data_IF_074493436956
#
_entry.id   IF_074493436956
#
_cell.length_a   1.000
_cell.length_b   1.000
_cell.length_c   1.000
_cell.angle_alpha   90.00
_cell.angle_beta   90.00
_cell.angle_gamma   90.00
#
_symmetry.space_group_name_H-M   'P 1'
#
loop_
_entity.id
_entity.type
_entity.pdbx_description
1 polymer ?
#
# COMPACT_ATOMS: atom_id res chain seq x y z
N UNK A 1 13.03 -16.86 -15.10
CA UNK A 1 14.17 -15.83 -16.35
C UNK A 1 13.62 -14.52 -15.34
N UNK A 2 14.74 -13.65 -15.37
CA UNK A 2 14.13 -12.35 -14.57
C UNK A 2 13.81 -11.60 -15.87
N UNK A 3 12.53 -10.52 -15.80
CA UNK A 3 12.80 -9.42 -17.28
C UNK A 3 13.15 -8.84 -17.62
N UNK A 4 14.53 -8.12 -16.92
CA UNK A 4 15.50 -7.97 -17.61
C UNK A 4 16.62 -8.72 -18.51
N UNK A 5 16.78 -9.73 -17.62
CA UNK A 5 17.59 -10.84 -18.71
C UNK A 5 16.81 -11.71 -19.45
N UNK A 6 15.45 -11.66 -19.75
CA UNK A 6 14.82 -12.15 -20.81
C UNK A 6 14.70 -11.31 -21.78
N UNK A 7 15.37 -9.80 -21.31
CA UNK A 7 14.99 -9.29 -22.77
C UNK A 7 16.59 -8.24 -22.79
N UNK A 8 17.62 -9.09 -22.18
CA UNK A 8 19.23 -8.74 -22.48
C UNK A 8 19.06 -6.86 -21.94
N UNK A 9 18.35 -7.09 -20.90
CA UNK A 9 18.54 -5.75 -19.70
C UNK A 9 19.70 -6.08 -19.58
N UNK A 10 20.82 -5.26 -19.08
CA UNK A 10 22.13 -5.64 -18.65
C UNK A 10 21.00 -5.23 -16.91
N UNK A 11 21.85 -5.73 -15.79
CA UNK A 11 21.93 -5.67 -14.54
C UNK A 11 23.22 -5.86 -13.66
N UNK A 12 23.84 -5.00 -14.10
CA UNK A 12 25.55 -5.14 -13.08
C UNK A 12 25.13 -4.33 -12.08
N UNK A 13 25.78 -5.00 -10.74
CA UNK A 13 25.43 -4.59 -9.77
C UNK A 13 24.17 -4.61 -9.30
N UNK A 14 23.27 -5.97 -9.17
CA UNK A 14 22.05 -5.92 -8.41
C UNK A 14 22.22 -5.79 -7.04
N UNK A 15 21.46 -4.94 -6.35
CA UNK A 15 21.44 -4.83 -5.02
C UNK A 15 21.67 -3.23 -4.79
N UNK A 16 21.93 -2.69 -5.83
CA UNK A 16 22.06 -1.20 -5.66
C UNK A 16 20.68 -0.25 -6.18
N UNK A 17 20.24 0.26 -5.83
CA UNK A 17 18.87 1.34 -5.45
C UNK A 17 18.91 2.01 -6.78
N UNK A 18 20.14 2.50 -7.56
CA UNK A 18 20.39 2.97 -8.70
C UNK A 18 20.24 2.10 -10.10
N UNK A 19 20.49 0.25 -9.82
CA UNK A 19 20.52 -0.55 -10.81
C UNK A 19 18.99 -0.41 -10.80
N UNK A 20 18.10 -0.73 -10.31
CA UNK A 20 16.73 -0.77 -10.44
C UNK A 20 16.04 0.40 -10.51
N UNK A 21 16.88 1.57 -10.87
CA UNK A 21 16.28 2.58 -11.17
C UNK A 21 16.24 2.57 -12.77
N UNK A 22 17.38 2.35 -13.44
CA UNK A 22 18.38 1.69 -14.66
C UNK A 22 17.34 0.80 -15.58
N UNK A 23 17.38 -0.24 -14.50
CA UNK A 23 16.25 -1.69 -15.02
C UNK A 23 14.62 -0.96 -15.05
N UNK A 24 14.48 -0.27 -14.45
CA UNK A 24 13.11 0.37 -14.16
C UNK A 24 12.55 1.00 -15.95
N UNK A 25 13.52 1.93 -15.75
CA UNK A 25 13.48 2.91 -17.13
C UNK A 25 13.86 2.01 -18.37
N UNK A 26 14.66 1.39 -18.45
CA UNK A 26 14.92 0.25 -19.60
C UNK A 26 13.52 -0.73 -20.11
N UNK A 27 12.94 -1.21 -18.82
CA UNK A 27 11.91 -1.64 -19.29
C UNK A 27 10.99 -0.82 -19.39
N UNK A 28 10.70 0.23 -19.19
CA UNK A 28 9.63 1.71 -19.00
C UNK A 28 9.89 1.69 -21.17
N UNK A 29 10.99 1.89 -21.52
CA UNK A 29 11.49 2.50 -22.28
C UNK A 29 11.22 1.31 -23.54
N UNK A 30 11.57 -0.21 -23.25
CA UNK A 30 11.24 -1.39 -24.20
C UNK A 30 9.63 -1.58 -24.66
N UNK A 31 9.20 -1.24 -23.23
CA UNK A 31 7.36 -1.38 -23.61
C UNK A 31 6.81 -0.30 -24.69
N UNK A 32 7.72 0.94 -24.25
CA UNK A 32 7.44 1.86 -25.28
C UNK A 32 7.56 2.07 -26.88
N UNK A 33 8.74 1.09 -26.47
CA UNK A 33 9.09 0.76 -28.22
C UNK A 33 8.42 -0.33 -28.95
N UNK A 34 8.14 -1.51 -28.07
CA UNK A 34 7.42 -3.33 -28.78
C UNK A 34 6.03 -2.35 -28.87
N UNK A 35 5.33 -1.62 -27.64
CA UNK A 35 3.58 -1.76 -27.66
C UNK A 35 3.53 -0.15 -27.47
N UNK A 36 3.82 1.04 -28.15
CA UNK A 36 3.58 1.67 -27.77
C UNK A 36 1.89 2.99 -27.69
N UNK A 37 1.21 1.57 -28.52
CA UNK A 37 -0.05 2.02 -28.49
C UNK A 37 -0.93 1.53 -26.63
N UNK A 38 -0.19 0.47 -26.11
CA UNK A 38 -0.42 -0.01 -24.84
C UNK A 38 0.22 1.10 -23.83
N UNK A 39 1.36 1.73 -24.27
CA UNK A 39 2.25 2.12 -23.12
C UNK A 39 1.45 3.68 -22.88
N UNK A 40 0.99 4.46 -23.99
CA UNK A 40 0.25 5.32 -23.94
C UNK A 40 -1.08 5.19 -23.35
N UNK A 41 -1.47 4.30 -23.65
CA UNK A 41 -2.86 3.95 -23.08
C UNK A 41 -2.57 3.95 -21.40
N UNK A 42 -1.74 3.33 -20.99
CA UNK A 42 -1.94 2.83 -19.97
C UNK A 42 -1.15 4.36 -18.89
N UNK A 43 -0.70 4.88 -19.53
CA UNK A 43 0.30 5.87 -19.30
C UNK A 43 -0.86 7.07 -18.84
N UNK A 44 -2.05 7.14 -20.01
CA UNK A 44 -2.92 8.07 -19.78
C UNK A 44 -4.06 7.98 -18.20
N UNK A 45 -3.75 6.65 -17.75
CA UNK A 45 -4.72 6.20 -16.95
C UNK A 45 -4.34 6.66 -15.77
N UNK A 46 -2.88 7.26 -15.18
CA UNK A 46 -2.21 7.77 -14.34
C UNK A 46 -3.20 9.00 -13.96
N UNK A 47 -4.24 9.75 -14.44
CA UNK A 47 -5.07 10.57 -13.93
C UNK A 47 -6.60 9.89 -13.80
N UNK A 48 -7.29 9.66 -12.83
CA UNK A 48 -8.52 9.49 -11.65
C UNK A 48 -9.38 9.86 -12.84
N UNK A 49 -9.92 10.92 -13.69
CA UNK A 49 -10.34 11.16 -14.80
C UNK A 49 -10.34 10.16 -16.11
N UNK A 50 -9.32 9.70 -16.58
CA UNK A 50 -10.01 8.93 -17.31
C UNK A 50 -10.00 7.81 -16.76
N UNK A 51 -9.49 6.94 -15.80
CA UNK A 51 -10.10 5.47 -15.06
C UNK A 51 -11.65 5.70 -14.64
N UNK A 52 -12.02 6.83 -14.50
CA UNK A 52 -13.16 7.07 -14.22
C UNK A 52 -14.72 7.22 -15.30
N UNK A 53 -13.84 7.56 -16.76
CA UNK A 53 -14.59 7.18 -18.11
C UNK A 53 -15.05 5.69 -18.62
N UNK A 54 -13.94 4.70 -17.98
CA UNK A 54 -13.74 3.28 -18.02
C UNK A 54 -14.38 2.59 -17.05
N UNK A 55 -14.58 2.87 -15.68
CA UNK A 55 -14.81 2.60 -14.53
C UNK A 55 -16.03 3.07 -14.15
N UNK A 56 -16.81 3.30 -14.65
CA UNK A 56 -18.53 4.01 -14.22
C UNK A 56 -19.14 3.24 -13.76
N UNK A 57 -19.80 3.79 -12.55
CA UNK A 57 -20.84 3.61 -11.26
C UNK A 57 -22.37 4.37 -11.32
N UNK A 58 -23.39 3.94 -11.05
CA UNK A 58 -23.18 2.37 -10.28
C UNK A 58 -23.56 1.79 -11.80
N UNK A 59 -23.36 0.18 -11.46
CA UNK A 59 -23.19 -0.92 -12.10
C UNK A 59 -22.69 -0.69 -13.99
N UNK A 60 -21.79 0.06 -13.89
CA UNK A 60 -20.79 0.09 -15.37
C UNK A 60 -20.94 -1.59 -16.08
N UNK A 61 -20.30 -0.78 -17.36
CA UNK A 61 -19.81 -1.67 -18.10
C UNK A 61 -19.00 -2.83 -17.77
N UNK A 62 -18.96 -4.01 -17.80
CA UNK A 62 -17.98 -4.52 -17.65
C UNK A 62 -16.70 -4.21 -17.88
N UNK A 63 -15.53 -4.42 -17.31
CA UNK A 63 -14.20 -3.86 -17.41
C UNK A 63 -13.03 -4.60 -17.27
N UNK A 64 -12.26 -4.96 -18.24
CA UNK A 64 -10.82 -5.78 -17.87
C UNK A 64 -9.94 -5.25 -17.05
N UNK A 65 -9.54 -6.04 -15.64
CA UNK A 65 -8.80 -5.42 -14.37
C UNK A 65 -7.84 -6.07 -14.87
N UNK A 66 -6.32 -5.80 -14.57
CA UNK A 66 -5.17 -6.85 -14.16
C UNK A 66 -4.52 -6.18 -13.04
N UNK A 67 -4.49 -7.17 -11.90
CA UNK A 67 -4.02 -7.36 -10.48
C UNK A 67 -3.23 -8.19 -10.52
N UNK A 68 -2.26 -7.87 -9.95
CA UNK A 68 -1.14 -9.15 -9.68
C UNK A 68 -1.64 -10.19 -8.22
N UNK A 69 -3.05 -10.13 -7.57
CA UNK A 69 -3.66 -11.05 -6.69
C UNK A 69 -4.65 -11.49 -7.61
N UNK A 70 -4.53 -11.39 -9.11
CA UNK A 70 -5.48 -12.32 -10.45
C UNK A 70 -4.64 -13.63 -10.69
N UNK A 71 -2.95 -13.13 -10.34
CA UNK A 71 -2.44 -14.03 -11.46
C UNK A 71 -2.40 -15.11 -11.16
N UNK A 72 -2.51 -15.85 -12.46
CA UNK A 72 -2.20 -17.34 -12.91
C UNK A 72 -0.99 -17.32 -13.70
N UNK A 73 -1.08 -19.19 -14.45
CA UNK A 73 -0.07 -19.01 -15.39
C UNK A 73 -0.55 -18.19 -16.43
N UNK A 74 -1.78 -18.54 -16.73
CA UNK A 74 -2.98 -17.86 -18.29
C UNK A 74 -2.49 -16.23 -18.21
N UNK A 75 -2.15 -15.60 -17.38
CA UNK A 75 -2.06 -14.19 -16.76
C UNK A 75 -2.92 -13.42 -15.61
N UNK A 76 -2.68 -12.19 -15.20
CA UNK A 76 -3.53 -11.47 -14.33
C UNK A 76 -4.69 -10.92 -14.59
N UNK A 77 -5.53 -10.74 -15.08
CA UNK A 77 -6.52 -10.19 -15.99
C UNK A 77 -7.94 -10.93 -15.46
N UNK A 78 -9.05 -10.18 -15.00
CA UNK A 78 -10.20 -10.61 -14.77
C UNK A 78 -11.32 -9.95 -15.61
N UNK A 79 -12.58 -9.59 -15.76
CA UNK A 79 -13.53 -9.35 -16.30
C UNK A 79 -14.22 -8.72 -14.50
N UNK A 80 -14.16 -7.52 -14.43
CA UNK A 80 -14.86 -7.45 -13.42
C UNK A 80 -16.55 -6.45 -13.27
N UNK A 81 -16.98 -6.32 -12.24
CA UNK A 81 -18.37 -5.32 -12.69
C UNK A 81 -17.51 -4.30 -11.64
N UNK A 82 -18.10 -2.79 -11.77
CA UNK A 82 -18.02 -1.55 -11.11
C UNK A 82 -19.38 -1.69 -10.24
N UNK A 83 -19.44 -1.83 -9.05
CA UNK A 83 -21.09 -1.53 -8.41
C UNK A 83 -21.62 -0.40 -8.31
N UNK A 84 -20.38 0.09 -6.87
CA UNK A 84 -20.86 2.18 -6.33
C UNK A 84 -19.07 1.94 -5.92
N UNK A 85 -19.31 3.73 -5.59
CA UNK A 85 -18.28 3.98 -4.77
C UNK A 85 -18.98 4.36 -3.44
N UNK A 86 -17.18 3.87 -2.67
CA UNK A 86 -17.43 3.92 -1.35
C UNK A 86 -18.09 5.18 -0.33
N UNK A 87 -19.22 5.28 0.10
CA UNK A 87 -19.21 6.38 0.62
C UNK A 87 -18.20 7.39 1.60
N UNK A 88 -17.56 6.37 2.58
CA UNK A 88 -16.14 6.89 3.01
C UNK A 88 -15.01 7.35 2.02
N UNK A 89 -14.98 7.09 0.76
CA UNK A 89 -13.71 7.25 -0.05
C UNK A 89 -14.22 7.30 -1.46
N UNK A 90 -14.16 8.55 -1.81
CA UNK A 90 -14.60 8.64 -3.39
C UNK A 90 -13.73 8.09 -4.57
N UNK A 91 -12.38 8.31 -3.94
CA UNK A 91 -11.30 7.07 -5.15
C UNK A 91 -11.77 5.97 -4.69
N UNK A 92 -12.29 4.92 -3.65
CA UNK A 92 -12.53 3.50 -3.84
C UNK A 92 -14.08 3.42 -4.45
N UNK A 93 -14.25 2.36 -5.35
CA UNK A 93 -15.39 1.32 -6.16
C UNK A 93 -15.52 0.13 -5.61
N UNK A 94 -16.27 -0.76 -5.14
CA UNK A 94 -16.63 -1.71 -4.68
C UNK A 94 -16.64 -2.06 -6.12
N UNK A 95 -16.28 -2.86 -6.83
CA UNK A 95 -16.17 -4.24 -7.42
C UNK A 95 -16.55 -5.38 -7.28
N UNK A 96 -16.98 -6.23 -8.40
CA UNK A 96 -16.67 -7.57 -8.27
C UNK A 96 -16.22 -8.71 -9.25
N UNK A 97 -15.35 -9.63 -9.34
CA UNK A 97 -14.96 -10.24 -10.07
C UNK A 97 -15.87 -11.63 -10.77
N UNK A 98 -16.49 -11.33 -11.96
CA UNK A 98 -16.95 -12.21 -12.82
C UNK A 98 -17.30 -13.60 -12.90
N UNK A 99 -15.54 -14.08 -12.32
CA UNK A 99 -14.95 -15.14 -12.36
C UNK A 99 -15.74 -16.38 -10.92
N UNK A 100 -16.28 -15.73 -10.24
CA UNK A 100 -16.84 -15.79 -8.97
C UNK A 100 -18.64 -16.26 -9.11
N UNK A 101 -19.17 -17.03 -7.71
CA UNK A 101 -20.16 -17.55 -7.91
C UNK A 101 -21.23 -15.74 -7.46
N UNK A 102 -22.08 -15.40 -8.11
CA UNK A 102 -23.06 -14.47 -7.63
C UNK A 102 -23.81 -14.75 -6.03
N UNK A 103 -23.65 -15.65 -5.94
CA UNK A 103 -25.22 -16.28 -5.38
C UNK A 103 -24.45 -15.34 -3.61
N UNK A 104 -23.37 -15.62 -3.26
CA UNK A 104 -22.88 -14.93 -1.66
C UNK A 104 -22.88 -13.74 -1.90
N UNK A 105 -22.84 -13.14 -3.02
CA UNK A 105 -22.75 -11.38 -2.91
C UNK A 105 -23.95 -11.07 -3.03
N UNK A 106 -25.23 -11.79 -3.88
CA UNK A 106 -26.51 -11.16 -3.98
C UNK A 106 -27.18 -11.30 -2.79
N UNK A 107 -26.73 -11.95 -1.38
CA UNK A 107 -26.90 -12.67 -0.45
C UNK A 107 -26.07 -11.89 0.81
N UNK A 108 -25.35 -11.18 0.57
CA UNK A 108 -24.44 -10.46 1.62
C UNK A 108 -25.14 -8.81 2.58
N UNK A 109 -25.17 -8.72 3.41
CA UNK A 109 -25.19 -7.63 4.07
C UNK A 109 -23.87 -6.79 4.49
N UNK A 110 -24.42 -5.75 5.10
CA UNK A 110 -23.81 -4.51 5.06
C UNK A 110 -22.03 -4.57 5.61
N UNK A 111 -22.23 -5.77 6.72
CA UNK A 111 -20.93 -6.22 7.30
C UNK A 111 -20.64 -7.64 6.67
N UNK A 112 -20.67 -8.08 5.68
CA UNK A 112 -20.54 -9.55 4.98
C UNK A 112 -20.01 -9.02 3.84
N UNK A 113 -20.32 -7.71 3.18
CA UNK A 113 -20.20 -7.33 1.72
C UNK A 113 -18.45 -7.47 1.15
N UNK A 114 -17.72 -6.70 2.25
CA UNK A 114 -16.43 -7.02 1.61
C UNK A 114 -15.62 -7.90 2.36
N UNK A 115 -16.28 -8.66 2.49
CA UNK A 115 -15.76 -10.17 3.12
C UNK A 115 -15.99 -11.71 1.78
N UNK A 116 -17.31 -11.15 1.00
CA UNK A 116 -17.74 -11.83 0.51
C UNK A 116 -16.15 -12.01 -0.45
N UNK A 117 -16.31 -13.73 -0.91
CA UNK A 117 -15.27 -13.86 -2.14
C UNK A 117 -16.03 -13.11 -3.45
N UNK A 118 -14.66 -12.71 -3.96
CA UNK A 118 -14.59 -12.14 -5.49
C UNK A 118 -14.96 -10.37 -5.28
N UNK A 119 -15.62 -10.04 -3.51
CA UNK A 119 -15.43 -8.66 -3.72
C UNK A 119 -14.11 -8.07 -3.11
N UNK A 120 -14.05 -6.82 -3.97
CA UNK A 120 -13.06 -6.09 -3.32
C UNK A 120 -13.00 -4.31 -3.99
N UNK A 121 -11.74 -3.25 -3.51
CA UNK A 121 -12.05 -2.23 -3.50
C UNK A 121 -10.66 -1.83 -4.73
N UNK A 122 -11.48 -1.40 -5.69
CA UNK A 122 -10.60 -0.52 -6.81
C UNK A 122 -9.98 0.96 -6.05
N UNK A 123 -8.94 1.07 -6.28
CA UNK A 123 -8.61 2.45 -6.08
C UNK A 123 -8.32 2.85 -7.50
N UNK A 124 -9.17 4.33 -7.84
CA UNK A 124 -8.54 5.09 -8.70
C UNK A 124 -7.45 5.98 -8.74
N UNK A 125 -7.24 6.15 -7.77
CA UNK A 125 -6.17 7.07 -7.37
C UNK A 125 -4.42 6.45 -7.55
N UNK A 126 -4.48 5.10 -7.69
CA UNK A 126 -3.41 4.13 -7.25
C UNK A 126 -3.22 3.56 -8.81
N UNK A 127 -3.62 4.30 -9.99
CA UNK A 127 -3.17 3.85 -10.96
C UNK A 127 -3.65 2.39 -11.52
N UNK A 128 -4.62 2.08 -11.80
CA UNK A 128 -5.32 0.64 -11.89
C UNK A 128 -4.94 0.73 -13.04
N UNK A 129 -5.01 -0.82 -13.48
CA UNK A 129 -4.74 -1.79 -15.11
C UNK A 129 -5.80 -1.81 -15.52
N UNK A 130 -7.03 -0.98 -15.88
CA UNK A 130 -8.18 -1.36 -16.12
C UNK A 130 -8.37 -0.80 -17.82
N UNK A 131 -9.27 -1.39 -18.92
CA UNK A 131 -9.27 -1.57 -19.70
C UNK A 131 -11.29 -1.71 -20.26
N UNK A 132 -11.61 -1.21 -21.70
CA UNK A 132 -12.83 -1.56 -21.59
C UNK A 132 -13.32 -3.00 -21.93
N UNK A 133 -14.52 -3.26 -21.88
CA UNK A 133 -14.63 -4.70 -22.46
C UNK A 133 -14.70 -5.65 -24.22
N UNK A 134 -14.63 -4.00 -24.89
CA UNK A 134 -13.64 -4.57 -25.97
C UNK A 134 -12.46 -4.84 -26.51
N UNK A 135 -11.18 -4.58 -25.63
CA UNK A 135 -10.26 -5.34 -26.00
C UNK A 135 -10.11 -6.59 -25.45
N UNK A 136 -10.96 -6.93 -24.86
CA UNK A 136 -11.27 -8.79 -24.64
C UNK A 136 -11.55 -9.13 -26.21
N UNK A 137 -11.29 -9.73 -26.90
CA UNK A 137 -11.42 -10.53 -27.90
C UNK A 137 -11.33 -11.69 -27.55
N UNK A 138 -12.35 -12.96 -28.74
CA UNK A 138 -12.10 -14.33 -27.95
C UNK A 138 -11.15 -14.92 -27.98
N UNK A 139 -9.71 -14.42 -28.89
CA UNK A 139 -8.66 -15.53 -28.74
C UNK A 139 -8.03 -14.82 -27.72
N UNK A 140 -7.77 -13.87 -26.87
CA UNK A 140 -7.72 -13.36 -25.87
C UNK A 140 -8.29 -13.53 -24.52
N UNK A 141 -9.95 -14.28 -24.74
CA UNK A 141 -10.15 -14.58 -23.54
C UNK A 141 -9.74 -15.79 -23.35
N UNK A 142 -9.76 -16.87 -24.51
CA UNK A 142 -8.82 -17.77 -24.50
C UNK A 142 -7.41 -18.31 -23.31
N UNK A 143 -6.53 -17.32 -24.07
CA UNK A 143 -5.61 -16.92 -23.63
C UNK A 143 -5.67 -16.76 -22.15
N UNK A 144 -6.24 -15.78 -21.96
CA UNK A 144 -6.46 -15.74 -20.46
C UNK A 144 -7.38 -16.58 -19.57
N UNK A 145 -8.03 -17.36 -20.21
CA UNK A 145 -8.91 -18.59 -19.32
C UNK A 145 -10.05 -17.91 -18.91
N UNK A 146 -10.46 -17.05 -19.66
CA UNK A 146 -11.68 -15.61 -19.55
C UNK A 146 -13.01 -16.77 -19.80
N UNK A 147 -13.26 -17.19 -19.45
CA UNK A 147 -15.05 -17.24 -20.09
C UNK A 147 -16.10 -15.59 -19.85
N UNK A 148 -16.24 -15.61 -21.11
CA UNK A 148 -16.95 -14.44 -21.56
C UNK A 148 -18.49 -14.28 -21.46
N UNK A 149 -18.90 -15.32 -21.94
CA UNK A 149 -20.38 -15.35 -21.82
C UNK A 149 -20.52 -15.42 -20.48
N UNK A 150 -20.10 -16.50 -19.56
CA UNK A 150 -20.33 -16.40 -18.00
C UNK A 150 -20.49 -15.32 -17.46
N UNK A 151 -19.11 -14.74 -17.60
CA UNK A 151 -19.14 -13.13 -17.03
C UNK A 151 -20.08 -12.28 -17.50
N UNK A 152 -20.63 -11.78 -18.45
CA UNK A 152 -21.68 -11.41 -19.30
C UNK A 152 -23.08 -11.66 -18.26
N UNK A 153 -23.09 -13.09 -18.54
CA UNK A 153 -24.04 -13.66 -17.84
C UNK A 153 -24.44 -13.12 -16.49
N UNK A 154 -23.17 -12.98 -15.47
CA UNK A 154 -22.96 -13.06 -14.09
C UNK A 154 -23.09 -11.22 -13.91
N UNK A 155 -23.07 -10.50 -14.72
CA UNK A 155 -23.10 -8.99 -14.47
C UNK A 155 -24.43 -8.63 -14.91
N UNK A 156 -25.29 -9.26 -15.91
CA UNK A 156 -26.87 -9.10 -15.53
C UNK A 156 -27.42 -9.54 -14.43
N UNK A 157 -26.84 -10.82 -13.77
CA UNK A 157 -27.63 -10.71 -12.75
C UNK A 157 -27.28 -9.99 -11.18
N UNK A 158 -26.46 -9.16 -11.63
CA UNK A 158 -25.73 -8.41 -10.26
C UNK A 158 -26.79 -6.96 -10.87
N UNK A 159 -26.32 -6.27 -11.91
CA UNK A 159 -27.09 -5.04 -12.45
C UNK A 159 -28.25 -5.28 -11.65
N UNK A 160 -29.19 -6.04 -12.08
CA UNK A 160 -30.82 -6.29 -11.51
C UNK A 160 -30.90 -6.55 -9.77
N UNK A 161 -30.18 -6.20 -9.04
CA UNK A 161 -30.39 -6.28 -7.88
C UNK A 161 -30.04 -4.86 -7.27
N UNK A 162 -31.41 -4.15 -7.40
CA UNK A 162 -30.97 -2.63 -6.84
C UNK A 162 -30.64 -2.93 -5.20
N UNK A 163 -31.20 -3.96 -4.46
CA UNK A 163 -30.65 -4.21 -3.04
C UNK A 163 -29.32 -3.69 -2.83
N UNK A 164 -28.59 -4.85 -3.61
CA UNK A 164 -27.38 -4.77 -3.67
C UNK A 164 -26.62 -3.38 -4.10
N UNK A 165 -26.82 -2.56 -4.44
CA UNK A 165 -26.37 -1.15 -4.56
C UNK A 165 -26.92 -0.21 -3.31
N UNK A 166 -27.98 -0.69 -2.55
CA UNK A 166 -28.30 0.05 -1.24
C UNK A 166 -27.45 -0.63 -0.07
N UNK A 167 -26.99 -1.67 -0.05
CA UNK A 167 -25.58 -2.88 1.02
C UNK A 167 -24.47 -1.60 0.38
N UNK A 168 -24.32 -1.79 -0.33
CA UNK A 168 -22.79 -1.49 -0.89
C UNK A 168 -22.45 0.20 -0.77
N UNK A 169 -23.80 0.91 -0.73
CA UNK A 169 -23.61 2.38 -0.48
C UNK A 169 -23.64 2.69 1.26
N UNK A 170 -24.02 1.69 2.02
CA UNK A 170 -23.58 1.60 3.44
C UNK A 170 -22.55 0.98 3.72
N UNK A 171 -22.10 0.05 3.43
CA UNK A 171 -20.74 -0.33 3.96
C UNK A 171 -19.39 0.66 4.64
N UNK A 172 -19.70 0.20 5.60
CA UNK A 172 -18.38 0.75 6.35
C UNK A 172 -17.50 0.20 6.50
N UNK A 173 -15.83 0.48 5.72
CA UNK A 173 -14.70 -0.61 5.85
C UNK A 173 -14.40 0.24 7.18
N UNK A 174 -14.41 -1.39 7.94
CA UNK A 174 -13.56 -1.00 9.27
C UNK A 174 -11.81 -1.57 9.64
N UNK A 175 -11.43 -0.61 10.26
CA UNK A 175 -10.06 -0.52 10.30
C UNK A 175 -9.64 -0.50 11.82
N UNK A 176 -9.14 -1.92 12.36
CA UNK A 176 -8.52 -1.52 13.87
C UNK A 176 -7.32 -0.44 14.02
N UNK A 177 -7.17 0.59 13.70
CA UNK A 177 -6.31 1.85 14.53
C UNK A 177 -5.59 1.47 15.01
N UNK A 178 -4.36 1.64 15.19
CA UNK A 178 -3.37 1.52 16.09
C UNK A 178 -3.31 3.10 17.00
N UNK A 179 -2.86 3.45 18.00
CA UNK A 179 -3.00 4.13 18.77
C UNK A 179 -1.77 4.57 18.75
N UNK A 180 -1.01 5.17 17.69
CA UNK A 180 0.19 5.63 17.74
C UNK A 180 0.22 6.53 16.31
N UNK A 181 0.87 7.59 17.03
CA UNK A 181 0.59 8.47 15.42
C UNK A 181 1.42 8.37 14.36
N UNK A 182 2.74 7.54 14.60
CA UNK A 182 3.13 6.86 13.29
C UNK A 182 2.89 6.17 12.91
N UNK A 183 1.36 5.16 12.90
CA UNK A 183 0.40 4.76 12.06
C UNK A 183 -0.60 5.31 11.44
N UNK A 184 -1.42 6.92 12.27
CA UNK A 184 -2.52 7.27 11.96
C UNK A 184 -2.31 8.29 10.70
N UNK A 185 -1.36 7.93 9.74
CA UNK A 185 -0.88 8.78 8.59
C UNK A 185 -2.46 8.90 7.79
N UNK A 186 -3.54 8.51 7.87
CA UNK A 186 -4.65 8.15 6.92
C UNK A 186 -5.90 8.20 8.19
N UNK A 187 -5.84 8.48 9.19
CA UNK A 187 -6.96 8.52 10.31
C UNK A 187 -7.52 9.77 9.37
N UNK A 188 -7.03 11.18 9.38
CA UNK A 188 -7.53 12.30 8.74
C UNK A 188 -6.63 13.50 8.00
N UNK A 189 -6.55 14.58 7.16
CA UNK A 189 -6.24 15.20 6.75
C UNK A 189 -5.82 16.16 7.67
N UNK A 190 -4.85 17.14 7.69
CA UNK A 190 -4.27 18.73 8.64
C UNK A 190 -5.38 19.27 7.91
N UNK A 191 -5.27 20.55 8.74
CA UNK A 191 -6.05 21.23 7.99
C UNK A 191 -5.12 22.94 7.46
N UNK A 192 -5.76 23.57 6.89
CA UNK A 192 -5.27 24.61 6.44
C UNK A 192 -4.02 25.38 7.74
N UNK A 193 -4.88 26.04 8.67
CA UNK A 193 -3.97 26.52 9.54
C UNK A 193 -2.31 25.33 10.28
N UNK A 194 -2.81 24.53 10.82
CA UNK A 194 -1.62 23.30 10.57
C UNK A 194 -0.70 23.27 9.71
N UNK A 195 -1.04 23.05 8.94
CA UNK A 195 0.00 22.80 7.25
C UNK A 195 0.53 24.53 7.28
N UNK A 196 0.13 25.20 7.60
CA UNK A 196 0.69 26.81 7.65
C UNK A 196 1.63 27.20 9.19
N UNK A 197 1.34 26.02 10.31
CA UNK A 197 2.29 25.64 11.29
C UNK A 197 3.03 25.04 10.84
N UNK A 198 3.18 23.82 10.34
CA UNK A 198 4.38 23.26 10.34
C UNK A 198 5.76 23.96 9.31
N UNK A 199 5.31 24.80 8.27
CA UNK A 199 6.02 25.73 7.72
C UNK A 199 7.51 26.28 8.91
N UNK A 200 6.73 27.01 9.97
CA UNK A 200 7.36 28.00 10.52
C UNK A 200 7.99 26.36 12.31
N UNK A 201 7.50 25.34 11.88
CA UNK A 201 8.59 24.64 12.72
C UNK A 201 9.56 24.17 11.71
N UNK A 202 9.69 23.55 10.72
CA UNK A 202 10.27 23.21 9.15
C UNK A 202 11.78 24.52 9.55
N UNK A 203 11.46 25.41 9.39
CA UNK A 203 12.15 26.84 9.18
C UNK A 203 13.22 26.68 10.41
N UNK A 204 12.37 26.44 11.53
CA UNK A 204 13.14 26.85 13.02
C UNK A 204 14.32 25.68 13.44
N UNK A 205 15.30 26.31 13.95
CA UNK A 205 16.29 25.62 14.68
C UNK A 205 15.79 24.77 15.31
N UNK A 206 16.49 23.26 15.11
CA UNK A 206 16.50 22.25 16.12
C UNK A 206 16.08 22.74 17.27
N UNK A 207 17.06 23.47 17.95
CA UNK A 207 17.13 23.86 19.94
C UNK A 207 15.55 24.40 20.42
N UNK A 208 15.09 25.08 18.77
CA UNK A 208 14.07 25.81 19.20
C UNK A 208 12.56 25.49 18.59
N UNK A 209 12.73 24.24 18.35
CA UNK A 209 11.36 23.76 17.64
C UNK A 209 10.16 23.04 18.82
N UNK A 210 10.89 22.63 19.98
CA UNK A 210 9.81 22.48 21.52
C UNK A 210 9.55 23.18 22.18
N UNK A 211 9.72 24.43 21.79
CA UNK A 211 10.23 26.35 22.35
C UNK A 211 9.17 26.44 21.61
N UNK A 212 8.28 25.90 20.47
CA UNK A 212 7.43 27.03 19.55
C UNK A 212 5.81 26.60 20.18
N UNK A 213 5.05 28.00 20.70
CA UNK A 213 4.32 27.76 21.34
C UNK A 213 3.23 27.80 19.89
N UNK A 214 3.07 26.78 19.06
CA UNK A 214 2.05 26.74 18.38
C UNK A 214 0.96 26.12 18.77
N UNK A 215 -0.58 26.78 18.15
CA UNK A 215 -1.44 26.49 18.90
C UNK A 215 -2.45 25.14 17.61
N UNK A 216 -1.67 23.72 17.55
CA UNK A 216 -2.70 22.81 16.74
C UNK A 216 -3.54 22.80 17.14
N UNK A 217 -4.91 22.48 15.92
CA UNK A 217 -5.96 21.85 16.00
C UNK A 217 -6.05 20.34 16.20
N UNK A 218 -4.91 19.63 15.51
CA UNK A 218 -4.93 17.86 15.38
C UNK A 218 -3.70 18.40 16.43
N UNK A 219 -4.16 16.64 17.34
CA UNK A 219 -3.81 16.75 18.81
C UNK A 219 -2.44 15.67 18.74
N UNK A 220 -2.29 14.81 16.89
CA UNK A 220 -1.13 14.26 17.04
C UNK A 220 -0.09 14.94 16.70
N UNK A 221 -0.27 16.42 16.38
CA UNK A 221 0.99 17.62 15.77
C UNK A 221 2.04 16.95 17.77
N UNK A 222 1.79 17.62 18.50
CA UNK A 222 2.77 17.23 19.61
C UNK A 222 3.69 16.36 19.80
N UNK A 223 3.17 14.90 20.09
CA UNK A 223 3.63 13.99 20.10
C UNK A 223 4.44 13.44 18.60
N UNK A 224 3.97 13.83 17.72
CA UNK A 224 5.01 14.37 15.88
C UNK A 224 6.25 14.81 15.90
N UNK A 225 6.10 15.94 16.57
CA UNK A 225 7.66 17.12 16.38
C UNK A 225 7.86 16.45 18.05
N UNK A 226 7.31 15.89 18.90
CA UNK A 226 8.43 15.84 20.49
C UNK A 226 9.67 14.34 19.36
N UNK A 227 8.95 12.81 18.81
CA UNK A 227 9.62 12.28 18.09
C UNK A 227 10.56 12.60 17.00
N UNK A 228 9.36 13.69 16.25
CA UNK A 228 10.73 14.45 15.14
C UNK A 228 12.25 15.09 15.81
N UNK A 229 12.05 16.04 16.60
CA UNK A 229 13.00 16.40 17.30
C UNK A 229 14.16 15.03 18.00
N UNK A 230 13.22 14.36 18.65
CA UNK A 230 14.08 13.18 19.21
C UNK A 230 14.71 12.13 18.31
N UNK A 231 14.45 11.78 17.26
CA UNK A 231 14.95 11.10 16.05
C UNK A 231 16.06 11.96 15.32
N UNK A 232 16.03 12.95 15.18
CA UNK A 232 17.10 13.41 14.19
C UNK A 232 18.13 14.58 14.88
N UNK A 233 17.57 15.03 16.15
CA UNK A 233 18.44 16.25 16.84
C UNK A 233 18.24 15.62 18.18
N UNK A 234 18.43 14.99 18.91
CA UNK A 234 18.67 14.54 20.38
C UNK A 234 19.67 15.18 21.31
N UNK A 235 20.25 15.59 20.88
CA UNK A 235 21.39 16.43 21.63
C UNK A 235 20.64 17.70 22.01
N UNK A 236 19.41 18.45 21.48
CA UNK A 236 19.08 19.59 21.85
C UNK A 236 18.03 18.99 22.41
N UNK A 237 17.72 17.79 23.08
CA UNK A 237 16.72 17.89 24.02
C UNK A 237 17.47 18.43 25.61
N UNK A 238 16.57 18.63 26.71
CA UNK A 238 16.98 19.36 27.79
C UNK A 238 16.64 17.34 28.83
N UNK A 239 17.35 17.89 30.44
CA UNK A 239 17.51 16.16 30.88
C UNK A 239 15.89 15.69 30.91
N UNK A 240 15.31 16.36 31.15
CA UNK A 240 13.78 16.17 31.74
C UNK A 240 13.09 15.45 30.05
N UNK A 241 13.56 16.12 28.65
CA UNK A 241 13.28 15.49 27.70
C UNK A 241 13.77 14.14 27.26
N UNK A 242 15.13 14.17 27.31
CA UNK A 242 16.07 13.14 27.15
C UNK A 242 15.29 11.67 28.00
N UNK A 243 15.21 11.89 29.45
CA UNK A 243 14.23 11.04 30.27
C UNK A 243 13.03 10.37 29.25
N UNK A 244 12.48 11.38 28.72
CA UNK A 244 11.22 10.95 28.35
C UNK A 244 11.54 10.19 26.73
N UNK A 245 12.64 10.86 26.09
CA UNK A 245 12.50 10.38 24.66
C UNK A 245 13.23 8.81 24.85
N UNK A 246 14.18 8.45 26.07
CA UNK A 246 14.81 7.31 26.52
C UNK A 246 13.37 6.60 26.97
N UNK A 247 13.00 7.08 27.86
CA UNK A 247 11.25 5.73 27.98
C UNK A 247 10.60 5.59 26.75
N UNK A 248 10.57 6.29 26.25
CA UNK A 248 9.86 5.83 24.54
C UNK A 248 10.38 5.08 23.74
N UNK A 249 11.80 4.94 23.86
CA UNK A 249 12.70 4.38 22.86
C UNK A 249 12.72 3.04 23.60
N UNK A 250 12.93 2.93 24.98
CA UNK A 250 12.37 1.58 25.74
C UNK A 250 11.07 0.69 25.45
N UNK A 251 9.95 1.77 25.39
CA UNK A 251 8.80 1.09 25.16
C UNK A 251 8.36 0.76 23.81
N UNK A 252 8.75 1.44 22.95
CA UNK A 252 8.98 1.11 21.10
C UNK A 252 9.56 -0.28 21.10
N UNK A 253 10.42 -0.40 22.05
CA UNK A 253 11.71 -1.77 22.07
C UNK A 253 10.90 -3.22 22.10
N UNK A 254 10.50 -2.59 22.96
CA UNK A 254 9.96 -3.72 24.22
C UNK A 254 8.62 -4.05 23.90
N UNK A 255 8.07 -3.55 23.64
CA UNK A 255 6.26 -3.28 23.03
C UNK A 255 5.81 -2.47 21.50
N UNK A 256 6.47 -2.85 20.62
CA UNK A 256 6.04 -2.30 19.52
C UNK A 256 4.54 -2.36 19.47
N UNK A 257 4.17 -1.16 18.62
CA UNK A 257 2.63 -1.21 18.90
C UNK A 257 2.09 -1.53 17.36
N UNK A 258 0.94 -2.02 17.88
CA UNK A 258 -0.59 -2.70 16.58
C UNK A 258 0.23 -4.55 16.40
N UNK A 259 0.44 -4.61 15.55
CA UNK A 259 0.81 -5.96 14.87
C UNK A 259 2.23 -6.18 14.95
N UNK A 260 3.17 -5.10 14.94
CA UNK A 260 4.49 -5.76 14.81
C UNK A 260 5.08 -6.31 15.61
N UNK A 261 5.80 -7.27 15.38
CA UNK A 261 6.14 -8.87 16.44
C UNK A 261 7.79 -8.24 16.20
N UNK A 262 8.50 -7.32 16.19
CA UNK A 262 9.88 -6.98 16.07
C UNK A 262 10.09 -6.36 17.48
N UNK A 263 10.26 -6.81 18.52
CA UNK A 263 10.58 -6.65 19.63
C UNK A 263 12.15 -7.07 19.99
N UNK A 264 12.62 -6.79 21.10
CA UNK A 264 14.27 -6.95 21.39
C UNK A 264 14.44 -9.03 21.73
N UNK A 265 13.42 -9.33 21.91
CA UNK A 265 13.31 -10.77 22.25
C UNK A 265 13.17 -11.82 20.66
N UNK A 266 12.07 -11.04 19.72
CA UNK A 266 12.48 -11.51 18.54
C UNK A 266 13.49 -11.62 17.73
N UNK A 267 14.33 -10.02 17.89
CA UNK A 267 15.39 -9.18 16.98
C UNK A 267 16.24 -10.33 17.06
N UNK A 268 16.63 -10.72 18.98
CA UNK A 268 17.78 -11.73 19.16
C UNK A 268 17.78 -13.01 18.32
N UNK A 269 16.61 -13.45 19.12
CA UNK A 269 16.29 -15.06 18.33
C UNK A 269 16.79 -15.17 16.99
N UNK A 270 15.81 -14.03 16.23
CA UNK A 270 16.30 -14.37 14.69
C UNK A 270 17.25 -13.97 14.20
N UNK A 271 18.43 -13.56 14.76
CA UNK A 271 19.86 -13.04 14.46
C UNK A 271 20.80 -14.32 14.64
N UNK A 272 20.30 -14.98 16.11
CA UNK A 272 20.88 -16.06 16.57
C UNK A 272 20.78 -17.27 15.56
N UNK A 273 19.23 -17.65 15.15
CA UNK A 273 18.73 -19.08 14.07
C UNK A 273 19.43 -18.46 12.98
N UNK A 274 19.57 -17.22 12.33
CA UNK A 274 19.86 -17.22 10.97
C UNK A 274 21.88 -17.10 10.92
N UNK A 275 22.31 -16.72 12.35
CA UNK A 275 23.54 -17.33 12.50
C UNK A 275 24.12 -18.85 11.96
N UNK A 276 23.03 -19.29 13.14
CA UNK A 276 23.50 -20.44 13.07
C UNK A 276 23.21 -21.64 12.05
N UNK A 277 22.20 -21.33 10.83
CA UNK A 277 22.28 -21.69 9.76
C UNK A 277 23.30 -21.88 9.05
N UNK A 278 23.45 -22.93 8.27
CA UNK A 278 23.95 -23.28 6.75
C UNK A 278 24.03 -23.00 5.62
N UNK A 279 22.60 -22.47 5.59
CA UNK A 279 22.29 -21.99 4.26
C UNK A 279 22.52 -20.19 3.81
N UNK A 280 23.43 -19.54 4.87
CA UNK A 280 23.75 -18.01 4.81
C UNK A 280 24.86 -17.87 4.05
N UNK A 281 25.55 -17.14 2.99
CA UNK A 281 26.61 -16.49 2.66
C UNK A 281 27.47 -15.98 3.66
N UNK A 282 28.79 -16.21 3.24
CA UNK A 282 29.28 -15.56 4.09
C UNK A 282 29.17 -13.53 3.97
N UNK A 283 28.42 -13.11 3.06
CA UNK A 283 28.00 -11.48 3.10
C UNK A 283 26.66 -11.72 4.06
N UNK A 284 26.29 -12.13 4.26
CA UNK A 284 24.89 -12.49 5.03
C UNK A 284 25.23 -13.18 6.19
N UNK A 285 26.13 -13.39 6.72
CA UNK A 285 26.95 -13.70 8.19
C UNK A 285 27.18 -12.38 8.36
N UNK A 286 28.67 -11.74 7.98
CA UNK A 286 28.71 -10.64 8.06
C UNK A 286 27.68 -9.56 8.44
N UNK A 287 26.89 -9.18 7.57
CA UNK A 287 25.70 -8.66 7.69
C UNK A 287 25.00 -8.44 9.11
N UNK A 288 24.55 -10.00 9.59
CA UNK A 288 24.06 -10.46 10.49
C UNK A 288 25.10 -9.75 11.80
N UNK A 289 26.49 -10.32 11.73
CA UNK A 289 27.10 -9.81 12.62
C UNK A 289 27.37 -8.26 13.09
N UNK A 290 27.25 -7.47 12.16
CA UNK A 290 26.73 -5.78 12.45
C UNK A 290 25.63 -5.52 12.90
N UNK A 291 24.65 -6.25 12.61
CA UNK A 291 23.61 -5.72 13.10
C UNK A 291 23.19 -6.74 14.32
N UNK A 292 23.78 -7.17 14.74
CA UNK A 292 24.01 -8.04 16.29
C UNK A 292 24.70 -7.13 16.99
N UNK A 293 25.67 -6.76 16.50
CA UNK A 293 26.51 -5.28 17.04
C UNK A 293 25.85 -4.17 17.69
N UNK A 294 24.85 -4.39 16.41
CA UNK A 294 24.18 -2.49 16.45
C UNK A 294 23.23 -2.57 17.22
N UNK A 295 22.40 -3.99 17.64
CA UNK A 295 21.77 -4.24 18.56
C UNK A 295 21.89 -4.28 20.17
N UNK A 296 23.02 -4.65 20.31
CA UNK A 296 24.26 -4.53 21.55
C UNK A 296 24.19 -3.46 22.26
N UNK A 297 24.70 -2.49 20.93
CA UNK A 297 25.26 -0.71 21.54
C UNK A 297 23.81 0.24 21.36
N UNK A 298 22.77 -0.13 20.58
CA UNK A 298 21.66 0.15 20.57
C UNK A 298 20.63 -0.26 22.21
N UNK A 299 20.98 -1.27 22.49
CA UNK A 299 20.17 -1.46 23.90
C UNK A 299 21.17 -0.86 25.29
N UNK A 300 22.28 -0.99 24.78
CA UNK A 300 23.27 -0.01 26.51
C UNK A 300 23.20 1.24 26.24
N UNK A 301 22.66 1.93 24.87
CA UNK A 301 21.97 3.33 24.49
C UNK A 301 21.00 3.79 25.37
N UNK A 302 19.93 2.66 25.19
CA UNK A 302 18.59 2.71 25.54
C UNK A 302 18.20 2.53 27.45
N UNK A 303 18.99 1.42 27.70
CA UNK A 303 18.69 0.86 28.69
C UNK A 303 20.24 0.96 29.88
N UNK A 304 21.41 1.54 29.89
CA UNK A 304 22.62 1.55 30.20
C UNK A 304 22.72 3.35 30.43
#
# INVERSE_FOLDING_TARGET
VALTEANNIEQVGAHDALVDVRATIAIAALIKEKQPKLYNYYFALRKKTQVKKIVQTPFGDPVLYTAAFFSKNEGCSRLITPITHMKSNANAIICFDLSKDTAPLLQATEETLLKTEGVFTLSINKCPFVSPLNVLTDQLAIKLGIDKNLALYRHQQIINQPKLLMTARNVVETYEGVDDVDFQLYDRFFGDADQKRFNIIRQAEPKEKLSLHLDFEDSRVAPMLFRHVGRNWSEVLNDEQKRKWRSFCANRTLNPPGSIKMNWNFFKRKIEEKLASTEISAEEKRVLADLKRYGEELEQRIFG
#
